data_IF_778401573433
#
_entry.id   IF_778401573433
#
_cell.length_a   1.000
_cell.length_b   1.000
_cell.length_c   1.000
_cell.angle_alpha   90.00
_cell.angle_beta   90.00
_cell.angle_gamma   90.00
#
_symmetry.space_group_name_H-M   'P 1'
#
loop_
_entity.id
_entity.type
_entity.pdbx_description
1 polymer ?
#
# COMPACT_ATOMS: atom_id res chain seq x y z
N UNK A 1 -14.54 -7.18 24.61
CA UNK A 1 -13.97 -6.37 25.36
C UNK A 1 -12.72 -5.24 24.73
N UNK A 2 -13.54 -4.42 25.13
CA UNK A 2 -13.00 -2.99 24.79
C UNK A 2 -12.07 -2.91 25.95
N UNK A 3 -10.78 -3.33 26.50
CA UNK A 3 -9.63 -3.14 27.01
C UNK A 3 -9.21 -1.42 26.85
N UNK A 4 -9.77 -0.85 28.03
CA UNK A 4 -9.54 0.93 28.03
C UNK A 4 -8.04 0.68 28.27
N UNK A 5 -6.89 1.28 27.25
CA UNK A 5 -6.08 1.42 27.18
C UNK A 5 -5.80 2.23 28.31
N UNK A 6 -4.67 2.12 29.16
CA UNK A 6 -4.01 3.60 29.91
C UNK A 6 -3.04 4.18 28.98
N UNK A 7 -2.79 3.82 28.07
CA UNK A 7 -2.11 4.58 26.87
C UNK A 7 -2.75 5.59 25.85
N UNK A 8 -2.81 6.79 25.89
CA UNK A 8 -3.80 7.57 25.31
C UNK A 8 -3.04 8.28 24.05
N UNK A 9 -2.22 7.58 23.21
CA UNK A 9 -1.38 7.58 21.97
C UNK A 9 -1.64 6.34 21.59
N UNK A 10 -1.52 4.92 22.19
CA UNK A 10 -1.68 3.41 21.22
C UNK A 10 -2.68 3.83 20.72
N UNK A 11 -2.91 3.14 19.43
CA UNK A 11 -4.03 3.25 18.23
C UNK A 11 -3.89 1.65 18.06
N UNK A 12 -5.12 1.05 17.59
CA UNK A 12 -5.56 -0.12 17.09
C UNK A 12 -4.30 -0.30 15.58
N UNK A 13 -3.50 -1.24 15.69
CA UNK A 13 -2.79 -1.42 14.30
C UNK A 13 -3.77 -3.51 13.80
N UNK A 14 -3.66 -2.98 12.34
CA UNK A 14 -4.31 -4.57 11.83
C UNK A 14 -3.28 -4.84 10.80
N UNK A 15 -3.10 -6.27 11.44
CA UNK A 15 -1.89 -7.55 10.89
C UNK A 15 -2.93 -8.12 9.88
N UNK A 16 -3.73 -7.72 10.38
CA UNK A 16 -4.88 -9.20 8.98
C UNK A 16 -6.20 -8.81 9.14
N UNK A 17 -6.95 -9.03 8.60
CA UNK A 17 -8.86 -9.28 8.79
C UNK A 17 -8.81 -9.04 9.80
N UNK A 18 -8.45 -10.29 10.50
CA UNK A 18 -8.54 -11.02 11.95
C UNK A 18 -7.72 -10.83 13.15
N UNK A 19 -6.29 -10.26 12.80
CA UNK A 19 -5.71 -9.91 13.73
C UNK A 19 -5.84 -8.90 13.71
N UNK A 20 -5.64 -8.01 15.10
CA UNK A 20 -4.99 -6.42 15.49
C UNK A 20 -4.69 -6.55 16.88
N UNK A 21 -4.03 -5.19 17.17
CA UNK A 21 -3.22 -5.52 18.52
C UNK A 21 -3.01 -3.64 18.78
N UNK A 22 -3.30 -3.06 19.98
CA UNK A 22 -2.92 -2.23 20.12
C UNK A 22 -2.01 -1.55 20.86
N UNK A 23 -1.30 -0.21 20.05
CA UNK A 23 0.08 -0.05 19.64
C UNK A 23 0.84 1.08 18.83
N UNK A 24 1.92 0.76 18.71
CA UNK A 24 2.58 1.68 18.03
C UNK A 24 3.27 1.09 16.34
N UNK A 25 3.64 1.76 15.66
CA UNK A 25 4.12 1.20 14.38
C UNK A 25 5.85 2.07 14.44
N UNK A 26 6.75 1.57 13.82
CA UNK A 26 8.24 1.97 13.38
C UNK A 26 8.45 1.63 12.36
N UNK A 27 8.69 2.66 11.47
CA UNK A 27 9.53 2.64 10.06
C UNK A 27 10.73 2.92 10.04
N UNK A 28 11.39 2.18 9.54
CA UNK A 28 13.05 1.99 9.32
C UNK A 28 13.37 1.77 8.29
N UNK A 29 14.37 2.74 7.47
CA UNK A 29 15.48 3.05 6.84
C UNK A 29 16.48 1.85 6.72
N UNK A 30 17.23 1.38 5.80
CA UNK A 30 18.27 1.10 5.88
C UNK A 30 19.20 0.70 4.33
N UNK A 31 20.57 1.00 5.15
CA UNK A 31 21.44 0.29 3.55
C UNK A 31 21.78 -1.05 3.31
N UNK A 32 21.49 -1.61 2.26
CA UNK A 32 22.28 -2.72 1.86
C UNK A 32 22.81 -3.65 2.90
N UNK A 33 24.42 -2.70 3.90
CA UNK A 33 24.67 -3.22 4.59
C UNK A 33 23.92 -4.13 6.36
N UNK A 34 22.86 -3.24 6.46
CA UNK A 34 21.86 -3.36 7.03
C UNK A 34 21.66 -2.26 8.10
N UNK A 35 22.70 -1.09 7.98
CA UNK A 35 22.75 -0.12 8.73
C UNK A 35 21.51 0.55 8.63
N UNK A 36 20.36 1.18 10.10
CA UNK A 36 19.47 1.98 9.84
C UNK A 36 19.90 3.43 10.10
N UNK A 37 19.33 3.98 8.71
CA UNK A 37 19.66 5.26 8.51
C UNK A 37 18.35 6.16 8.39
N UNK A 38 17.31 6.13 9.05
CA UNK A 38 16.00 6.60 9.36
C UNK A 38 15.16 5.58 10.20
N UNK A 39 14.40 6.33 10.89
CA UNK A 39 13.17 5.77 11.80
C UNK A 39 12.04 6.62 11.92
N UNK A 40 10.95 6.52 11.95
CA UNK A 40 9.87 7.13 12.28
C UNK A 40 8.79 5.79 12.93
N UNK A 41 9.03 7.13 14.83
CA UNK A 41 7.56 6.09 15.22
C UNK A 41 6.01 6.71 15.36
N UNK A 42 5.27 6.20 15.01
CA UNK A 42 3.55 6.40 14.36
C UNK A 42 2.40 5.61 15.54
N UNK A 43 1.20 6.03 15.67
CA UNK A 43 0.84 5.64 16.80
C UNK A 43 0.06 4.24 15.34
N UNK A 44 -0.40 3.40 15.66
CA UNK A 44 -0.65 2.42 15.30
C UNK A 44 -1.43 2.33 13.77
N UNK A 45 -2.36 2.85 13.77
CA UNK A 45 -3.20 3.68 12.22
C UNK A 45 -2.75 4.40 11.35
N UNK A 46 -1.24 4.68 11.72
CA UNK A 46 -1.13 5.32 10.43
C UNK A 46 -0.58 4.32 9.01
N UNK A 47 -0.75 4.90 8.31
CA UNK A 47 -0.09 3.74 6.84
C UNK A 47 1.52 4.44 6.55
N UNK A 48 1.50 3.32 6.41
CA UNK A 48 3.15 3.07 6.05
C UNK A 48 3.95 4.00 4.78
N UNK A 49 3.22 3.74 3.63
CA UNK A 49 3.58 4.53 2.58
C UNK A 49 3.56 6.40 2.52
N UNK A 50 2.73 6.61 3.36
CA UNK A 50 2.95 8.07 4.16
C UNK A 50 4.37 8.38 4.78
N UNK A 51 4.79 7.61 5.12
CA UNK A 51 6.18 7.95 6.06
C UNK A 51 8.00 8.14 5.10
N UNK A 52 7.20 7.35 4.10
CA UNK A 52 8.26 7.16 3.11
C UNK A 52 8.70 8.66 2.92
N UNK A 53 8.32 9.91 2.50
CA UNK A 53 8.94 11.10 2.85
C UNK A 53 10.05 11.75 3.80
N UNK A 54 9.95 11.30 5.10
CA UNK A 54 10.08 11.14 5.75
C UNK A 54 11.23 10.63 6.37
N UNK A 55 11.16 9.38 5.93
CA UNK A 55 12.25 8.58 6.16
C UNK A 55 13.42 9.06 5.33
N UNK A 56 13.01 9.24 3.80
CA UNK A 56 14.20 9.60 2.90
C UNK A 56 14.23 10.70 3.36
N UNK A 57 14.14 11.98 3.63
CA UNK A 57 14.63 13.17 4.36
C UNK A 57 15.69 12.78 5.60
N UNK A 58 15.11 11.85 6.44
CA UNK A 58 16.48 11.79 7.29
C UNK A 58 17.45 10.99 7.03
N UNK A 59 16.75 9.68 6.13
CA UNK A 59 18.09 9.42 5.51
C UNK A 59 19.82 10.07 4.89
N UNK A 60 18.97 11.05 4.05
CA UNK A 60 20.35 11.93 3.61
C UNK A 60 20.47 13.06 4.28
N UNK A 61 19.83 13.76 5.38
CA UNK A 61 20.47 14.63 5.92
C UNK A 61 21.46 13.94 7.10
N UNK A 62 21.38 12.32 7.27
CA UNK A 62 22.30 11.58 7.46
C UNK A 62 23.72 11.02 6.91
N UNK A 63 23.70 11.88 5.67
CA UNK A 63 24.72 11.79 4.47
C UNK A 63 24.43 10.41 3.92
N UNK A 64 23.65 10.28 3.56
CA UNK A 64 23.52 8.95 2.71
C UNK A 64 22.63 9.28 1.57
N UNK A 65 23.17 8.81 0.13
CA UNK A 65 22.74 9.49 -0.72
C UNK A 65 21.60 8.29 -1.12
N UNK A 66 20.17 8.77 -2.13
CA UNK A 66 19.18 7.29 -2.03
C UNK A 66 19.23 7.37 -3.47
N UNK A 67 19.72 6.25 -4.80
CA UNK A 67 19.35 6.01 -5.81
C UNK A 67 18.75 5.03 -6.02
N UNK A 68 18.21 4.09 -5.02
CA UNK A 68 17.26 3.20 -4.90
C UNK A 68 15.97 3.07 -3.61
N UNK A 69 15.03 2.77 -3.42
CA UNK A 69 13.92 2.61 -2.57
C UNK A 69 13.31 1.00 -2.64
N UNK A 70 13.81 0.16 -1.82
CA UNK A 70 13.37 -1.17 -1.86
C UNK A 70 11.98 -1.52 -0.31
N UNK A 71 11.07 -1.63 -1.06
CA UNK A 71 9.98 -1.74 0.17
C UNK A 71 8.84 -2.73 -0.47
N UNK A 72 7.60 -2.59 0.88
CA UNK A 72 6.81 -3.33 0.03
C UNK A 72 5.54 -2.60 -0.69
N UNK A 73 4.27 -3.19 -0.82
CA UNK A 73 2.81 -2.46 -1.64
C UNK A 73 2.67 -1.20 -1.05
N UNK A 74 2.89 -1.19 0.16
CA UNK A 74 2.24 0.09 0.93
C UNK A 74 2.96 1.32 0.38
N UNK A 75 4.61 1.51 -0.42
CA UNK A 75 5.15 2.53 -0.36
C UNK A 75 4.93 2.81 -2.63
N UNK A 76 3.99 1.92 -2.87
CA UNK A 76 3.81 2.22 -4.37
C UNK A 76 2.52 3.08 -4.56
N UNK A 77 2.07 4.41 -3.54
CA UNK A 77 0.99 4.61 -3.78
C UNK A 77 1.74 6.15 -4.92
N UNK A 78 0.72 6.42 -5.25
CA UNK A 78 1.30 7.39 -6.74
C UNK A 78 2.01 8.78 -6.12
N UNK A 79 1.50 9.01 -4.70
CA UNK A 79 2.70 10.42 -4.58
C UNK A 79 3.70 10.34 -4.40
N UNK A 80 4.25 8.71 -3.62
CA UNK A 80 5.57 8.62 -3.32
C UNK A 80 6.34 7.97 -4.46
N UNK A 81 5.29 7.37 -5.93
CA UNK A 81 6.05 7.37 -7.21
C UNK A 81 6.56 8.43 -7.66
N UNK A 82 5.67 9.71 -7.47
CA UNK A 82 5.76 10.75 -8.33
C UNK A 82 6.81 11.71 -7.78
N UNK A 83 7.14 11.80 -6.26
CA UNK A 83 8.14 12.33 -5.38
C UNK A 83 9.46 11.82 -5.77
N UNK A 84 9.70 10.15 -5.98
CA UNK A 84 11.05 9.58 -6.38
C UNK A 84 11.41 9.61 -7.63
N UNK A 85 10.48 9.94 -8.75
CA UNK A 85 10.56 10.02 -9.77
C UNK A 85 11.42 11.17 -10.46
N UNK A 86 10.50 12.71 -9.57
CA UNK A 86 11.10 14.20 -9.07
C UNK A 86 13.02 13.81 -8.64
N UNK A 87 13.25 13.13 -8.39
CA UNK A 87 14.30 12.96 -7.85
C UNK A 87 15.77 12.19 -8.26
N UNK A 88 14.85 11.08 -9.38
CA UNK A 88 15.29 9.98 -10.16
C UNK A 88 15.77 8.86 -9.26
N UNK A 89 15.04 8.85 -8.46
CA UNK A 89 15.17 7.40 -7.19
C UNK A 89 14.69 6.04 -8.14
N UNK A 90 14.98 5.16 -8.04
CA UNK A 90 14.22 3.80 -8.21
C UNK A 90 13.29 3.30 -7.44
N UNK A 91 11.71 3.25 -7.21
CA UNK A 91 10.76 2.31 -5.96
C UNK A 91 10.82 0.91 -6.82
N UNK A 92 11.57 0.53 -6.11
CA UNK A 92 11.18 -1.33 -6.04
C UNK A 92 9.95 -1.53 -4.93
N UNK A 93 8.83 -1.20 -5.30
CA UNK A 93 7.86 -2.09 -4.58
C UNK A 93 6.16 -2.51 -5.58
N UNK A 94 6.12 -3.69 -5.70
CA UNK A 94 4.93 -3.79 -6.06
C UNK A 94 3.81 -3.46 -5.77
N UNK A 95 3.02 -2.97 -6.92
CA UNK A 95 1.98 -2.22 -6.97
C UNK A 95 0.99 -2.67 -5.63
N UNK A 96 0.06 -2.07 -5.07
CA UNK A 96 -1.19 -2.52 -4.02
C UNK A 96 -2.22 -3.26 -5.14
N UNK A 97 -2.84 -4.56 -5.03
CA UNK A 97 -3.68 -4.72 -6.06
C UNK A 97 -4.83 -4.26 -5.59
N UNK A 98 -5.19 -3.27 -4.86
CA UNK A 98 -6.22 -2.02 -5.07
C UNK A 98 -5.74 -1.20 -6.23
N UNK A 99 -4.65 -0.90 -6.24
CA UNK A 99 -4.58 0.09 -7.44
C UNK A 99 -4.35 -0.19 -8.60
N UNK A 100 -4.44 -1.54 -8.96
CA UNK A 100 -4.70 -2.14 -10.39
C UNK A 100 -6.07 -3.31 -10.61
N UNK A 101 -6.31 -3.30 -9.87
CA UNK A 101 -7.71 -4.55 -9.31
C UNK A 101 -8.83 -3.49 -8.89
N UNK A 102 -8.82 -1.94 -8.21
CA UNK A 102 -9.81 -1.80 -7.59
C UNK A 102 -10.17 -2.75 -6.00
N UNK A 103 -11.05 -2.06 -5.35
CA UNK A 103 -11.55 -2.91 -4.67
C UNK A 103 -12.68 -4.06 -4.95
N UNK A 104 -11.67 -5.24 -5.02
CA UNK A 104 -13.14 -6.57 -5.02
C UNK A 104 -13.99 -6.17 -4.37
N UNK A 105 -14.72 -5.42 -4.40
CA UNK A 105 -16.44 -6.08 -3.58
C UNK A 105 -17.24 -7.45 -4.30
N UNK A 106 -17.29 -8.62 -3.56
CA UNK A 106 -17.39 -9.81 -3.87
C UNK A 106 -18.08 -9.52 -5.04
N UNK A 107 -17.00 -10.53 -6.04
CA UNK A 107 -17.74 -10.82 -7.36
C UNK A 107 -18.85 -11.63 -7.47
N UNK A 108 -19.61 -11.35 -7.58
CA UNK A 108 -20.67 -12.81 -7.74
C UNK A 108 -20.76 -13.07 -8.54
N UNK A 109 -20.97 -14.88 -8.80
CA UNK A 109 -20.42 -15.70 -9.99
C UNK A 109 -20.86 -14.90 -11.59
N UNK A 110 -22.29 -13.97 -11.32
CA UNK A 110 -23.05 -13.44 -12.11
C UNK A 110 -21.98 -12.33 -12.56
N UNK A 111 -21.17 -11.70 -11.95
CA UNK A 111 -20.61 -10.42 -12.32
C UNK A 111 -19.08 -11.08 -12.95
N UNK A 112 -18.82 -12.21 -13.19
CA UNK A 112 -18.04 -13.02 -14.34
C UNK A 112 -18.31 -13.30 -15.61
N UNK A 113 -19.99 -13.02 -15.56
CA UNK A 113 -20.17 -13.27 -16.71
C UNK A 113 -20.30 -12.39 -17.60
N UNK A 114 -20.07 -10.80 -17.13
CA UNK A 114 -19.98 -9.41 -18.07
C UNK A 114 -18.91 -9.67 -18.79
N UNK A 115 -19.01 -9.12 -20.22
CA UNK A 115 -17.59 -9.46 -20.88
C UNK A 115 -17.75 -8.06 -21.81
N UNK A 116 -16.43 -7.85 -21.75
CA UNK A 116 -15.74 -6.70 -23.00
C UNK A 116 -15.97 -6.89 -24.31
N UNK A 117 -16.84 -6.09 -25.15
CA UNK A 117 -16.91 -5.87 -26.53
C UNK A 117 -15.91 -5.00 -26.97
N UNK A 118 -14.68 -5.59 -27.90
CA UNK A 118 -13.64 -4.48 -28.20
C UNK A 118 -14.12 -3.72 -29.19
N UNK A 119 -15.09 -4.10 -30.21
CA UNK A 119 -16.04 -3.68 -31.50
C UNK A 119 -16.45 -2.39 -30.97
N UNK A 120 -18.08 -2.45 -30.26
CA UNK A 120 -18.32 -1.75 -29.61
C UNK A 120 -18.27 -0.51 -28.08
N UNK A 121 -16.61 -1.08 -28.35
CA UNK A 121 -15.91 -0.48 -27.05
C UNK A 121 -17.66 -0.48 -25.66
N UNK A 122 -17.85 -1.67 -25.83
CA UNK A 122 -19.03 -1.55 -23.81
C UNK A 122 -18.89 -2.86 -23.78
N UNK A 123 -19.56 -2.87 -22.37
CA UNK A 123 -19.80 -4.12 -21.79
C UNK A 123 -21.12 -4.80 -21.82
N UNK A 124 -21.07 -6.35 -22.14
CA UNK A 124 -22.52 -7.08 -22.57
C UNK A 124 -22.47 -7.79 -21.73
N UNK A 125 -23.80 -7.60 -20.65
CA UNK A 125 -24.48 -8.12 -19.50
C UNK A 125 -24.90 -9.90 -20.10
N UNK A 126 -24.63 -10.80 -18.76
CA UNK A 126 -25.48 -11.99 -19.15
C UNK A 126 -26.72 -12.30 -19.82
N UNK A 127 -27.50 -11.10 -20.57
CA UNK A 127 -28.45 -11.42 -21.11
C UNK A 127 -28.32 -10.77 -22.37
N UNK A 128 -27.09 -10.36 -22.71
CA UNK A 128 -26.80 -10.18 -23.85
C UNK A 128 -26.78 -8.47 -23.94
N UNK A 129 -27.04 -7.84 -22.94
CA UNK A 129 -27.66 -6.51 -23.31
C UNK A 129 -26.12 -5.09 -23.78
N UNK A 130 -26.09 -4.59 -24.41
CA UNK A 130 -24.94 -4.13 -24.19
C UNK A 130 -25.03 -2.89 -23.12
N UNK A 131 -24.21 -2.44 -22.46
CA UNK A 131 -24.34 -0.73 -22.05
C UNK A 131 -24.07 -0.03 -22.58
N UNK A 132 -24.34 1.59 -21.90
CA UNK A 132 -24.29 2.68 -22.24
C UNK A 132 -22.77 2.72 -22.76
N UNK A 133 -22.38 3.41 -23.59
CA UNK A 133 -20.69 4.21 -23.80
C UNK A 133 -20.05 4.59 -22.45
N UNK A 134 -18.75 4.31 -21.91
CA UNK A 134 -18.48 4.26 -21.08
C UNK A 134 -18.06 6.17 -21.12
N UNK A 135 -18.26 6.27 -19.82
CA UNK A 135 -17.44 7.78 -19.73
C UNK A 135 -16.77 7.93 -18.41
N UNK A 136 -15.54 9.06 -18.30
CA UNK A 136 -14.35 9.26 -17.51
C UNK A 136 -15.53 9.72 -16.37
N UNK A 137 -14.60 9.32 -15.15
CA UNK A 137 -14.89 10.23 -14.15
C UNK A 137 -13.94 10.15 -13.02
N UNK A 138 -13.94 11.68 -12.68
CA UNK A 138 -13.17 12.11 -12.00
C UNK A 138 -13.59 11.95 -10.35
N UNK A 139 -13.22 10.96 -9.11
CA UNK A 139 -13.65 11.08 -7.70
C UNK A 139 -12.26 12.37 -7.00
N UNK A 140 -12.79 13.44 -6.66
CA UNK A 140 -12.78 14.53 -5.77
C UNK A 140 -12.54 13.93 -4.33
N UNK A 141 -12.20 12.79 -4.26
CA UNK A 141 -11.69 12.19 -2.43
C UNK A 141 -10.26 13.02 -2.31
N UNK A 142 -10.62 13.95 -1.36
CA UNK A 142 -9.86 14.78 0.10
C UNK A 142 -8.28 14.50 -0.83
N UNK A 143 -7.68 14.79 -2.14
CA UNK A 143 -6.41 14.51 -2.28
C UNK A 143 -6.07 13.62 -3.44
N UNK A 144 -6.62 12.71 -3.96
CA UNK A 144 -6.49 11.52 -4.81
C UNK A 144 -7.75 11.79 -6.21
N UNK A 145 -6.83 12.66 -6.97
CA UNK A 145 -7.78 12.41 -8.22
C UNK A 145 -7.67 11.21 -8.71
N UNK A 146 -8.78 10.36 -8.29
CA UNK A 146 -8.88 8.91 -9.21
C UNK A 146 -9.61 8.84 -10.50
N UNK A 147 -9.25 9.05 -11.27
CA UNK A 147 -9.95 8.77 -12.36
C UNK A 147 -10.43 7.34 -12.64
N UNK A 148 -11.47 6.82 -12.92
CA UNK A 148 -12.64 5.75 -13.35
C UNK A 148 -13.55 5.77 -14.60
N UNK A 149 -13.26 5.00 -15.92
CA UNK A 149 -13.97 4.74 -16.54
C UNK A 149 -15.77 3.80 -16.36
N UNK A 150 -16.64 4.39 -16.11
CA UNK A 150 -17.75 4.05 -15.60
C UNK A 150 -18.69 3.91 -16.98
N UNK A 151 -18.99 1.98 -17.37
CA UNK A 151 -19.98 2.10 -18.17
C UNK A 151 -21.57 1.61 -17.39
N UNK A 152 -22.59 1.94 -17.83
CA UNK A 152 -24.10 2.31 -17.38
C UNK A 152 -24.91 0.88 -17.86
N UNK A 153 -25.69 0.59 -17.16
CA UNK A 153 -26.84 -0.64 -18.28
C UNK A 153 -28.10 0.15 -18.21
N UNK A 154 -28.82 0.86 -19.06
CA UNK A 154 -30.50 1.45 -18.62
C UNK A 154 -31.48 0.96 -17.79
N UNK A 155 -31.86 1.71 -16.95
CA UNK A 155 -32.52 1.52 -15.99
C UNK A 155 -33.73 0.90 -16.05
N UNK A 156 -34.50 1.13 -17.07
CA UNK A 156 -35.95 0.35 -17.83
C UNK A 156 -35.49 -0.96 -18.39
N UNK A 157 -34.26 -1.32 -18.64
CA UNK A 157 -33.69 -2.78 -19.24
C UNK A 157 -33.44 -3.42 -18.02
N UNK A 158 -32.90 -3.04 -16.67
CA UNK A 158 -32.68 -3.47 -15.70
C UNK A 158 -33.77 -3.51 -14.98
N UNK A 159 -34.40 -3.27 -15.06
CA UNK A 159 -35.87 -2.79 -13.78
C UNK A 159 -36.55 -4.16 -14.26
N UNK A 160 -36.73 -4.49 -15.41
CA UNK A 160 -37.83 -5.53 -16.29
C UNK A 160 -36.79 -6.93 -16.42
N UNK A 161 -35.52 -7.16 -16.02
CA UNK A 161 -34.50 -7.94 -16.13
C UNK A 161 -35.15 -9.40 -15.03
N UNK A 162 -34.62 -10.73 -15.64
CA UNK A 162 -35.02 -11.49 -14.95
C UNK A 162 -33.79 -11.67 -14.03
N UNK A 163 -32.73 -11.78 -14.25
CA UNK A 163 -31.84 -11.77 -12.95
C UNK A 163 -31.63 -10.43 -12.31
N UNK A 164 -32.34 -9.56 -11.79
CA UNK A 164 -32.68 -7.90 -11.45
C UNK A 164 -32.30 -8.68 -9.60
N UNK A 165 -32.67 -9.20 -9.28
CA UNK A 165 -32.58 -9.40 -7.95
C UNK A 165 -31.01 -9.56 -7.81
N UNK A 166 -30.30 -11.13 -8.17
CA UNK A 166 -28.92 -11.61 -8.49
C UNK A 166 -27.75 -10.70 -8.69
N UNK A 167 -28.42 -9.93 -9.84
CA UNK A 167 -26.89 -8.88 -10.44
C UNK A 167 -27.50 -7.48 -9.48
N UNK A 168 -28.11 -6.76 -9.54
CA UNK A 168 -28.59 -5.47 -8.80
C UNK A 168 -29.25 -5.28 -7.31
N UNK A 169 -29.34 -6.29 -7.06
CA UNK A 169 -30.20 -6.17 -5.80
C UNK A 169 -31.29 -4.89 -5.84
N UNK A 170 -31.01 -4.10 -4.28
CA UNK A 170 -31.83 -3.00 -4.55
C UNK A 170 -31.30 -1.55 -5.29
N UNK A 171 -30.81 -2.19 -6.19
CA UNK A 171 -29.87 -0.62 -6.64
C UNK A 171 -31.14 -0.97 -8.35
N UNK A 172 -30.57 0.53 -8.87
CA UNK A 172 -31.71 1.14 -10.07
C UNK A 172 -31.21 0.12 -11.21
N UNK A 173 -30.01 0.30 -11.15
CA UNK A 173 -29.23 -0.65 -12.47
C UNK A 173 -27.52 -0.66 -12.25
N UNK A 174 -26.78 -1.78 -13.12
CA UNK A 174 -25.74 -2.31 -12.95
C UNK A 174 -24.75 -1.31 -13.30
N UNK A 175 -24.05 -1.10 -13.04
CA UNK A 175 -22.72 -0.41 -13.66
C UNK A 175 -21.39 -1.09 -13.46
N UNK A 176 -20.64 -0.94 -13.77
CA UNK A 176 -19.00 -1.98 -13.87
C UNK A 176 -17.84 -0.40 -14.42
N UNK A 177 -17.38 0.13 -12.99
CA UNK A 177 -16.21 0.53 -13.13
C UNK A 177 -14.75 -0.25 -13.42
N UNK A 178 -14.03 0.71 -13.86
CA UNK A 178 -12.68 0.40 -14.29
C UNK A 178 -12.01 1.47 -13.82
N UNK A 179 -10.84 1.20 -13.02
CA UNK A 179 -10.18 2.52 -12.44
C UNK A 179 -9.22 2.63 -13.59
N UNK A 180 -8.52 4.20 -13.58
CA UNK A 180 -7.69 4.36 -15.05
C UNK A 180 -6.21 4.67 -14.53
N UNK A 181 -5.54 3.89 -14.72
CA UNK A 181 -3.87 3.62 -13.25
C UNK A 181 -3.18 5.57 -14.47
N UNK A 182 -2.82 5.84 -13.11
CA UNK A 182 -2.22 7.17 -13.67
C UNK A 182 -0.66 6.27 -14.51
N UNK A 183 -0.16 7.65 -15.03
CA UNK A 183 1.43 7.25 -16.01
C UNK A 183 2.17 6.54 -14.97
N UNK A 184 2.27 7.25 -13.93
CA UNK A 184 3.73 6.39 -12.94
C UNK A 184 2.73 5.05 -12.43
N UNK A 185 2.04 5.14 -12.32
CA UNK A 185 1.13 3.53 -11.81
C UNK A 185 1.77 2.21 -13.32
N UNK A 186 1.69 3.03 -14.69
CA UNK A 186 1.59 2.37 -15.17
C UNK A 186 3.28 2.16 -15.98
N UNK A 187 4.04 2.95 -15.70
CA UNK A 187 5.25 3.09 -15.42
C UNK A 187 6.24 1.81 -14.76
N UNK A 188 5.40 1.83 -13.46
CA UNK A 188 5.45 0.74 -12.49
C UNK A 188 5.55 -0.57 -12.58
N UNK A 189 4.35 -0.78 -13.68
CA UNK A 189 3.38 -1.73 -14.18
C UNK A 189 4.64 -2.94 -14.88
N UNK A 190 5.21 -1.70 -15.76
CA UNK A 190 6.20 -1.95 -16.99
C UNK A 190 7.71 -2.64 -16.34
N UNK A 191 7.70 -1.77 -14.89
CA UNK A 191 9.25 -1.55 -14.16
C UNK A 191 8.96 -3.17 -13.66
N UNK A 192 7.95 -4.00 -12.96
CA UNK A 192 7.71 -4.73 -12.49
C UNK A 192 7.66 -5.83 -13.32
N UNK A 193 7.87 -5.62 -14.23
CA UNK A 193 8.08 -7.56 -15.40
C UNK A 193 9.55 -6.54 -16.22
N UNK A 194 10.41 -5.66 -15.57
CA UNK A 194 11.39 -6.31 -15.88
C UNK A 194 12.36 -7.21 -14.84
N UNK A 195 13.31 -7.92 -15.78
CA UNK A 195 14.83 -8.36 -15.35
C UNK A 195 14.72 -7.53 -13.41
N UNK A 196 15.61 -6.65 -14.10
CA UNK A 196 16.15 -5.76 -13.17
C UNK A 196 15.08 -5.56 -11.62
N UNK A 197 13.34 -5.39 -12.16
CA UNK A 197 12.40 -5.15 -10.52
C UNK A 197 12.93 -6.44 -10.14
N UNK A 198 12.94 -7.42 -10.84
CA UNK A 198 13.25 -8.95 -10.32
C UNK A 198 14.19 -9.51 -9.31
N UNK A 199 15.38 -8.38 -9.79
CA UNK A 199 16.45 -9.06 -9.05
C UNK A 199 16.71 -8.00 -8.08
N UNK A 200 16.41 -6.82 -7.66
CA UNK A 200 16.38 -6.07 -6.34
C UNK A 200 15.42 -6.18 -5.69
N UNK A 201 14.22 -6.74 -5.86
CA UNK A 201 12.86 -6.81 -5.25
C UNK A 201 13.46 -8.20 -4.25
N UNK A 202 14.01 -9.42 -4.40
CA UNK A 202 14.96 -9.97 -3.77
C UNK A 202 15.77 -9.36 -2.38
N UNK A 203 16.00 -8.28 -2.68
CA UNK A 203 17.04 -7.86 -1.61
C UNK A 203 15.46 -7.24 -0.35
N UNK A 204 14.59 -7.50 -0.09
CA UNK A 204 13.46 -6.97 0.53
C UNK A 204 13.57 -8.18 1.65
N UNK A 205 14.38 -9.08 1.52
CA UNK A 205 14.07 -9.93 2.53
C UNK A 205 15.26 -9.38 3.60
N UNK A 206 16.45 -8.37 3.62
CA UNK A 206 16.90 -8.05 4.59
C UNK A 206 16.48 -7.14 5.05
N UNK A 207 15.11 -6.08 5.46
CA UNK A 207 14.58 -5.30 6.00
C UNK A 207 13.69 -5.99 7.05
N UNK A 208 13.12 -7.30 5.95
CA UNK A 208 12.56 -8.24 6.99
C UNK A 208 13.19 -8.95 8.36
N UNK A 209 14.38 -9.61 7.87
CA UNK A 209 15.81 -9.74 8.76
C UNK A 209 15.77 -8.61 9.75
N UNK A 210 16.11 -7.62 9.76
CA UNK A 210 15.89 -6.38 10.33
C UNK A 210 15.03 -6.66 11.53
N UNK A 211 13.59 -6.50 10.71
CA UNK A 211 12.81 -6.55 11.84
C UNK A 211 12.41 -7.72 12.79
N UNK A 212 12.98 -8.86 12.28
CA UNK A 212 12.80 -9.74 13.16
C UNK A 212 13.89 -9.92 13.91
N UNK A 213 14.90 -9.18 13.60
CA UNK A 213 16.40 -8.62 14.70
C UNK A 213 15.91 -7.93 15.86
N UNK A 214 15.11 -7.19 15.59
CA UNK A 214 14.41 -5.93 16.56
C UNK A 214 13.87 -6.62 17.77
N UNK A 215 12.68 -7.09 16.88
CA UNK A 215 11.84 -7.78 17.86
C UNK A 215 11.95 -8.96 18.72
N UNK A 216 12.92 -10.10 18.05
CA UNK A 216 13.64 -11.16 18.39
C UNK A 216 14.41 -11.24 19.40
N UNK A 217 15.16 -10.58 19.12
CA UNK A 217 16.50 -10.29 19.88
C UNK A 217 17.15 -9.31 20.34
N UNK A 218 16.11 -7.81 20.17
CA UNK A 218 16.44 -6.83 21.14
C UNK A 218 14.74 -6.41 21.49
N UNK A 219 13.56 -7.62 22.05
CA UNK A 219 12.74 -7.42 22.71
C UNK A 219 11.51 -5.93 22.43
N UNK A 220 12.36 -5.04 20.95
CA UNK A 220 11.32 -4.44 20.29
C UNK A 220 9.58 -4.39 19.81
N UNK A 221 9.39 -5.75 20.03
CA UNK A 221 8.28 -6.33 20.02
C UNK A 221 7.09 -5.40 21.26
N UNK A 222 7.74 -5.15 22.22
CA UNK A 222 6.67 -4.85 22.99
C UNK A 222 6.91 -2.81 23.31
N UNK A 223 6.07 -2.34 23.95
CA UNK A 223 6.31 -0.95 24.19
C UNK A 223 6.52 -1.15 26.35
N UNK A 224 7.81 -0.64 26.57
CA UNK A 224 8.36 -0.95 27.88
C UNK A 224 7.45 0.14 28.71
N UNK A 225 6.82 1.49 28.32
CA UNK A 225 6.55 2.76 28.57
C UNK A 225 5.28 3.31 27.85
N UNK A 226 4.54 3.76 28.50
CA UNK A 226 3.35 4.76 27.44
C UNK A 226 3.91 5.74 26.87
N UNK A 227 2.87 5.84 26.23
CA UNK A 227 2.82 7.14 25.53
C UNK A 227 3.87 7.24 24.16
N UNK A 228 3.76 8.38 23.05
CA UNK A 228 4.35 8.60 21.66
C UNK A 228 6.39 8.39 22.11
N UNK A 229 6.01 9.73 22.81
CA UNK A 229 7.72 10.00 22.95
C UNK A 229 8.40 8.97 23.72
N UNK A 230 7.96 8.07 24.68
CA UNK A 230 8.34 7.12 25.30
C UNK A 230 9.02 6.07 24.06
N UNK A 231 8.06 5.57 23.48
CA UNK A 231 8.24 4.66 22.06
C UNK A 231 9.25 5.59 20.87
N UNK A 232 9.32 6.32 20.69
CA UNK A 232 10.25 7.30 20.52
C UNK A 232 11.74 7.05 20.94
N UNK A 233 11.90 6.95 22.36
CA UNK A 233 13.07 7.02 23.07
C UNK A 233 13.43 5.49 23.00
N UNK A 234 12.84 4.48 23.39
CA UNK A 234 12.68 3.10 23.06
C UNK A 234 13.37 2.65 22.19
N UNK A 235 12.67 3.20 20.64
CA UNK A 235 12.95 3.45 19.58
C UNK A 235 14.55 3.54 19.25
N UNK A 236 14.89 5.09 19.15
CA UNK A 236 16.45 5.62 19.43
C UNK A 236 17.41 4.41 20.09
N UNK A 237 17.21 4.18 21.50
CA UNK A 237 18.13 3.32 22.25
C UNK A 237 18.71 2.60 21.43
N UNK A 238 17.66 1.66 21.32
CA UNK A 238 17.27 -0.02 20.40
C UNK A 238 18.02 0.08 18.99
N UNK A 239 17.59 1.17 18.50
CA UNK A 239 18.02 1.40 16.93
C UNK A 239 19.70 1.61 16.65
N UNK A 240 19.81 2.40 17.68
CA UNK A 240 21.45 2.97 18.55
C UNK A 240 22.05 1.08 18.83
N UNK A 241 22.02 0.84 19.55
CA UNK A 241 22.79 -0.60 20.04
C UNK A 241 22.49 -1.31 18.89
N UNK A 242 21.87 -1.85 17.87
CA UNK A 242 21.20 -2.50 16.85
C UNK A 242 22.49 -2.03 15.50
N UNK A 243 22.86 -0.72 16.05
CA UNK A 243 23.68 0.26 14.69
C UNK A 243 24.73 -0.13 15.19
N UNK A 244 25.17 -0.18 16.25
CA UNK A 244 27.04 -0.39 16.95
C UNK A 244 27.05 -1.81 16.88
N UNK A 245 26.11 -2.77 17.12
CA UNK A 245 26.37 -4.07 16.96
C UNK A 245 27.03 -4.54 15.38
N UNK A 246 26.14 -3.66 14.61
CA UNK A 246 26.47 -3.88 12.96
C UNK A 246 28.01 -3.35 12.70
N UNK A 247 28.12 -1.98 13.24
CA UNK A 247 29.61 -1.63 12.46
C UNK A 247 30.29 -2.34 12.84
N UNK A 248 30.64 -2.59 14.46
CA UNK A 248 31.76 -3.65 14.88
C UNK A 248 31.69 -5.02 14.32
N UNK A 249 30.33 -5.83 13.70
CA UNK A 249 30.48 -7.27 13.00
C UNK A 249 31.11 -6.50 11.41
N UNK A 250 30.93 -5.40 11.28
CA UNK A 250 31.57 -4.71 9.93
C UNK A 250 32.76 -4.77 9.90
N UNK A 251 33.54 -3.74 10.89
CA UNK A 251 34.72 -3.54 11.03
C UNK A 251 35.65 -5.05 11.33
N UNK A 252 35.33 -5.84 12.08
CA UNK A 252 35.55 -7.02 12.06
C UNK A 252 35.91 -8.16 10.78
N UNK A 253 35.49 -7.76 10.37
CA UNK A 253 35.80 -8.37 8.94
C UNK A 253 36.98 -7.45 7.89
#
# INVERSE_FOLDING_TARGET
HNSISHDKNARTVHKSAETSFLGYKTHIAMTPERIITAATVTTGEKSDGKELPSLLTKTEKNGVEVDTIIGDGAYSGKENLEMANERDIVVVAKLNPVITQGHKSKTSALDAMFSYNKDADRYVCPMGILSAKGSEREYNDNKNHNKTFRYRWSQRKCSICKLRSECIGESTRKSIEIRILSDEHKKQVEFQNSLEFQRLSKERYKIEAKNAELKNVHGYARAESYGLSAMEMQGAVTLFVVNLKRIMKLMSK
#
